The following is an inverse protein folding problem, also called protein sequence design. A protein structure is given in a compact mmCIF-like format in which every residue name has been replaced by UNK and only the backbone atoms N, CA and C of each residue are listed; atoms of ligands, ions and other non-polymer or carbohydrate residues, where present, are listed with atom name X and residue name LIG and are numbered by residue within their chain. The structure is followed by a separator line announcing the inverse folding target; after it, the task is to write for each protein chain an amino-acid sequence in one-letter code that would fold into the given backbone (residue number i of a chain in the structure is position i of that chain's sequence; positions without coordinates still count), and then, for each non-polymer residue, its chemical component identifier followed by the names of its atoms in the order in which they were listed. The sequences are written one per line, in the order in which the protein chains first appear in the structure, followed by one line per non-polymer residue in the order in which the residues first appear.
data_IF_535297322679
#
_entry.id   IF_535297322679
#
_cell.length_a   1.000
_cell.length_b   1.000
_cell.length_c   1.000
_cell.angle_alpha   90.00
_cell.angle_beta   90.00
_cell.angle_gamma   90.00
#
_symmetry.space_group_name_H-M   'P 1'
#
loop_
_entity.id
_entity.type
_entity.pdbx_description
1 polymer ?
#
# COMPACT_ATOMS: atom_id res chain seq x y z
N UNK A 1 -2.11 13.71 -7.93
CA UNK A 1 -2.27 14.48 -9.36
C UNK A 1 -2.68 13.74 -10.24
N UNK A 2 -2.63 12.31 -10.85
CA UNK A 2 -3.39 11.91 -11.51
C UNK A 2 -4.59 10.92 -11.22
N UNK A 3 -4.88 10.57 -9.85
CA UNK A 3 -6.48 11.00 -9.48
C UNK A 3 -7.46 11.87 -9.72
N UNK A 4 -6.94 13.20 -9.88
CA UNK A 4 -7.67 13.92 -9.99
C UNK A 4 -7.71 14.29 -11.24
N UNK A 5 -6.77 14.10 -12.34
CA UNK A 5 -7.02 14.04 -13.71
C UNK A 5 -8.23 13.20 -14.12
N UNK A 6 -8.25 11.65 -13.26
CA UNK A 6 -9.17 10.91 -13.94
C UNK A 6 -10.46 11.02 -13.34
N UNK A 7 -10.05 11.77 -12.35
CA UNK A 7 -11.82 12.62 -11.75
C UNK A 7 -12.23 13.64 -12.81
N UNK A 8 -11.56 14.36 -13.63
CA UNK A 8 -11.45 15.56 -14.10
C UNK A 8 -12.38 15.16 -15.60
N UNK A 9 -11.65 14.21 -15.91
CA UNK A 9 -12.52 13.19 -17.55
C UNK A 9 -13.44 12.86 -17.20
N UNK A 10 -13.85 12.15 -15.95
CA UNK A 10 -15.29 11.29 -15.77
C UNK A 10 -16.60 12.60 -15.53
N UNK A 11 -15.98 13.79 -15.36
CA UNK A 11 -16.82 15.18 -15.29
C UNK A 11 -16.47 15.50 -14.13
N UNK A 12 -15.79 15.57 -13.20
CA UNK A 12 -15.56 16.17 -12.04
C UNK A 12 -14.91 17.60 -12.05
N UNK A 13 -15.34 18.47 -11.24
CA UNK A 13 -14.73 20.14 -11.36
C UNK A 13 -13.87 20.14 -10.41
N UNK A 14 -12.51 20.01 -10.69
CA UNK A 14 -11.40 20.21 -9.64
C UNK A 14 -10.79 21.24 -9.43
N UNK A 15 -10.94 22.06 -8.13
CA UNK A 15 -10.15 23.16 -8.17
C UNK A 15 -9.37 23.31 -7.06
N UNK A 16 -7.98 23.83 -7.23
CA UNK A 16 -6.77 24.24 -6.13
C UNK A 16 -6.50 25.04 -5.67
N UNK A 17 -6.67 25.04 -4.46
CA UNK A 17 -5.87 26.69 -3.56
C UNK A 17 -4.82 26.48 -2.46
N UNK A 18 -3.59 26.87 -2.95
CA UNK A 18 -2.18 26.09 -2.39
C UNK A 18 -2.60 24.66 -1.67
N UNK A 19 -3.04 24.16 -0.90
CA UNK A 19 -2.80 23.06 -0.27
C UNK A 19 -4.17 21.97 -0.44
N UNK A 20 -5.39 23.22 -0.26
CA UNK A 20 -6.56 22.12 -0.25
C UNK A 20 -6.96 22.40 -2.13
N UNK A 21 -7.57 21.18 -2.03
CA UNK A 21 -8.15 20.48 -3.22
C UNK A 21 -10.01 20.48 -2.89
N UNK A 22 -10.46 21.30 -3.81
CA UNK A 22 -11.91 20.99 -3.84
C UNK A 22 -12.48 19.97 -5.04
N UNK A 23 -13.40 19.20 -4.99
CA UNK A 23 -13.91 18.12 -5.79
C UNK A 23 -15.20 18.39 -5.62
N UNK A 24 -15.73 18.45 -6.98
CA UNK A 24 -17.28 18.54 -7.29
C UNK A 24 -17.64 17.56 -8.26
N UNK A 25 -18.47 16.18 -8.49
CA UNK A 25 -18.78 15.40 -9.01
C UNK A 25 -20.65 15.13 -9.07
N UNK A 26 -21.22 16.54 -9.53
CA UNK A 26 -22.51 16.44 -9.70
C UNK A 26 -22.94 15.34 -10.78
N UNK A 27 -22.08 15.52 -12.20
CA UNK A 27 -22.67 14.82 -13.30
C UNK A 27 -21.67 14.20 -13.77
N UNK A 28 -21.73 12.37 -13.92
CA UNK A 28 -20.66 11.71 -15.15
C UNK A 28 -21.24 12.36 -16.37
N UNK A 29 -19.63 12.51 -17.20
CA UNK A 29 -20.10 12.87 -18.48
C UNK A 29 -19.99 11.88 -19.24
N UNK A 30 -18.58 10.21 -18.99
CA UNK A 30 -18.52 9.66 -19.72
C UNK A 30 -18.21 8.40 -18.23
N UNK A 31 -18.49 7.65 -19.01
CA UNK A 31 -18.35 6.07 -18.26
C UNK A 31 -16.99 5.07 -18.45
N UNK A 32 -15.95 6.20 -19.41
CA UNK A 32 -14.99 5.45 -19.93
C UNK A 32 -13.90 6.11 -19.53
N UNK A 33 -12.73 5.15 -18.65
CA UNK A 33 -11.49 6.12 -18.22
C UNK A 33 -10.35 5.79 -19.53
N UNK A 34 -10.19 7.18 -19.69
CA UNK A 34 -9.04 6.56 -21.19
C UNK A 34 -7.52 5.86 -20.88
N UNK A 35 -6.99 5.36 -21.45
CA UNK A 35 -6.10 4.18 -21.45
C UNK A 35 -4.76 5.14 -21.14
N UNK A 36 -4.70 5.74 -21.52
CA UNK A 36 -3.43 6.92 -21.30
C UNK A 36 -3.74 7.67 -19.77
N UNK A 37 -4.43 7.55 -18.89
CA UNK A 37 -5.05 7.79 -17.57
C UNK A 37 -4.62 6.33 -17.13
N UNK A 38 -5.50 5.39 -17.26
CA UNK A 38 -5.42 4.15 -16.74
C UNK A 38 -3.52 3.89 -16.59
N UNK A 39 -3.40 3.78 -17.19
CA UNK A 39 -1.57 3.79 -17.89
C UNK A 39 -0.77 4.90 -16.45
N UNK A 40 -1.36 5.67 -16.26
CA UNK A 40 -0.27 6.61 -15.60
C UNK A 40 -0.70 6.23 -13.71
N UNK A 41 -2.26 5.69 -13.61
CA UNK A 41 -2.18 5.48 -12.45
C UNK A 41 -2.91 4.02 -11.72
N UNK A 42 -2.60 3.13 -10.81
CA UNK A 42 -3.05 2.07 -10.75
C UNK A 42 -4.22 2.09 -10.05
N UNK A 43 -4.18 3.00 -9.18
CA UNK A 43 -5.74 3.33 -8.55
C UNK A 43 -6.83 3.54 -9.16
N UNK A 44 -6.56 4.03 -10.48
CA UNK A 44 -7.78 4.02 -11.74
C UNK A 44 -8.90 3.05 -11.54
N UNK A 45 -8.49 2.12 -10.83
CA UNK A 45 -9.63 0.77 -10.89
C UNK A 45 -10.22 1.38 -9.83
N UNK A 46 -10.27 2.26 -8.26
CA UNK A 46 -11.21 2.36 -7.33
C UNK A 46 -12.36 3.09 -7.89
N UNK A 47 -11.98 3.60 -9.25
CA UNK A 47 -12.86 4.62 -9.27
C UNK A 47 -14.10 3.40 -10.43
N UNK A 48 -14.13 2.53 -10.43
CA UNK A 48 -14.85 1.46 -11.64
C UNK A 48 -15.89 0.99 -9.83
N UNK A 49 -16.27 1.05 -8.55
CA UNK A 49 -16.97 0.52 -7.96
C UNK A 49 -18.44 2.20 -7.84
N UNK A 50 -17.42 3.38 -7.28
CA UNK A 50 -18.65 4.16 -7.65
C UNK A 50 -19.26 4.01 -8.83
N UNK A 51 -18.53 4.56 -9.72
CA UNK A 51 -19.03 4.80 -11.05
C UNK A 51 -19.77 3.62 -11.91
N UNK A 52 -19.91 2.39 -11.42
CA UNK A 52 -21.19 0.99 -11.38
C UNK A 52 -22.07 1.51 -10.52
N UNK A 53 -21.70 2.01 -9.65
CA UNK A 53 -23.26 2.47 -8.56
C UNK A 53 -23.85 3.68 -8.84
N UNK A 54 -22.94 4.60 -10.00
CA UNK A 54 -23.95 5.65 -9.82
C UNK A 54 -24.27 5.43 -11.51
N UNK A 55 -23.82 4.79 -12.75
CA UNK A 55 -24.37 4.61 -13.55
C UNK A 55 -24.67 3.60 -14.78
N UNK A 56 -24.07 2.03 -13.58
CA UNK A 56 -24.55 1.10 -14.10
C UNK A 56 -23.33 0.07 -15.15
N UNK A 57 -22.60 1.02 -15.73
CA UNK A 57 -21.57 0.38 -16.32
C UNK A 57 -20.47 1.57 -16.76
N UNK A 58 -19.06 0.71 -16.74
CA UNK A 58 -17.68 1.08 -16.88
C UNK A 58 -16.62 0.55 -17.70
N UNK A 59 -16.31 1.51 -18.56
CA UNK A 59 -15.54 1.11 -19.16
C UNK A 59 -13.71 1.68 -18.96
N UNK A 60 -12.34 0.61 -18.81
CA UNK A 60 -11.63 1.38 -18.42
C UNK A 60 -10.44 0.40 -18.85
N UNK A 61 -8.83 0.36 -18.98
CA UNK A 61 -7.83 -0.20 -19.63
C UNK A 61 -7.01 -0.99 -18.01
N UNK A 62 -5.89 -1.85 -18.79
CA UNK A 62 -5.27 -2.78 -17.57
C UNK A 62 -4.90 -1.00 -17.00
N UNK A 63 -4.63 -1.27 -15.59
CA UNK A 63 -3.81 -0.24 -15.16
C UNK A 63 -2.59 -0.14 -14.68
N UNK A 64 -1.73 0.82 -15.29
CA UNK A 64 -0.30 1.00 -14.60
C UNK A 64 0.14 0.95 -13.64
N UNK A 65 1.36 1.44 -13.17
CA UNK A 65 1.80 1.46 -11.70
C UNK A 65 3.02 1.28 -11.98
N UNK A 66 3.44 0.88 -10.86
CA UNK A 66 5.13 0.39 -10.44
C UNK A 66 5.75 -1.21 -11.02
N UNK A 67 6.19 -1.40 -11.83
CA UNK A 67 6.75 -2.60 -12.33
C UNK A 67 7.89 -3.43 -11.02
N UNK A 68 6.78 -4.23 -10.04
CA UNK A 68 7.45 -4.76 -8.97
C UNK A 68 7.49 -6.36 -9.16
N UNK A 69 7.05 -6.94 -9.99
CA UNK A 69 6.26 -7.96 -10.47
C UNK A 69 4.98 -8.73 -10.58
N UNK A 70 4.35 -9.30 -10.49
CA UNK A 70 2.87 -9.67 -11.37
C UNK A 70 1.49 -8.92 -10.12
N UNK A 71 1.27 -7.91 -10.81
CA UNK A 71 0.23 -7.56 -9.86
C UNK A 71 -1.13 -7.67 -10.37
N UNK A 72 -1.91 -8.84 -10.00
CA UNK A 72 -2.62 -8.89 -10.21
C UNK A 72 -3.84 -8.79 -9.58
N UNK A 73 -5.62 -8.10 -10.83
CA UNK A 73 -6.46 -7.60 -9.86
C UNK A 73 -7.42 -8.37 -10.53
N UNK A 74 -7.52 -10.03 -9.70
CA UNK A 74 -8.27 -11.27 -10.08
C UNK A 74 -9.24 -10.52 -8.71
N UNK A 75 -8.86 -10.24 -7.58
CA UNK A 75 -9.68 -9.69 -6.33
C UNK A 75 -10.62 -8.46 -6.48
N UNK A 76 -9.94 -7.68 -7.49
CA UNK A 76 -11.16 -7.12 -7.88
C UNK A 76 -11.99 -7.36 -8.54
N UNK A 77 -11.91 -8.18 -9.66
CA UNK A 77 -12.98 -8.78 -10.47
C UNK A 77 -13.65 -10.03 -9.62
N UNK A 78 -13.44 -10.83 -9.07
CA UNK A 78 -13.92 -11.81 -8.47
C UNK A 78 -15.08 -11.10 -7.37
N UNK A 79 -15.02 -10.15 -6.57
CA UNK A 79 -15.49 -8.84 -5.71
C UNK A 79 -16.74 -8.55 -6.72
N UNK A 80 -16.73 -7.56 -7.72
CA UNK A 80 -17.33 -6.80 -8.42
C UNK A 80 -18.47 -8.13 -8.97
N UNK A 81 -18.31 -9.57 -9.26
CA UNK A 81 -18.83 -10.21 -9.74
C UNK A 81 -19.71 -10.55 -8.74
N UNK A 82 -19.36 -11.03 -7.44
CA UNK A 82 -19.80 -11.35 -6.28
C UNK A 82 -20.89 -10.77 -5.75
N UNK A 83 -21.00 -9.27 -5.66
CA UNK A 83 -21.76 -8.53 -5.88
C UNK A 83 -22.80 -8.10 -6.79
N UNK A 84 -22.88 -8.92 -8.03
CA UNK A 84 -23.74 -8.77 -9.39
C UNK A 84 -23.43 -7.96 -10.57
N UNK A 85 -22.15 -7.43 -10.31
CA UNK A 85 -21.51 -7.15 -11.90
C UNK A 85 -21.12 -7.95 -12.94
N UNK A 86 -21.57 -8.19 -14.03
CA UNK A 86 -20.62 -8.60 -15.39
C UNK A 86 -19.11 -8.00 -15.78
N UNK A 87 -18.28 -9.11 -16.66
CA UNK A 87 -17.41 -8.17 -16.63
C UNK A 87 -16.96 -8.82 -17.92
N UNK A 88 -16.72 -8.14 -19.38
CA UNK A 88 -15.62 -8.40 -20.47
C UNK A 88 -14.56 -7.83 -20.19
N UNK A 89 -13.34 -8.69 -20.54
CA UNK A 89 -11.73 -8.83 -20.16
C UNK A 89 -11.23 -9.01 -21.56
N UNK A 90 -10.75 -7.90 -22.57
CA UNK A 90 -10.15 -7.99 -23.39
C UNK A 90 -8.96 -6.84 -23.40
N UNK A 91 -8.72 -5.93 -24.39
CA UNK A 91 -7.89 -5.25 -25.17
C UNK A 91 -8.90 -3.94 -23.68
N UNK A 92 -9.75 -4.02 -23.42
CA UNK A 92 -10.00 -2.96 -22.17
C UNK A 92 -11.34 -4.06 -21.74
N UNK A 93 -11.02 -3.57 -20.08
CA UNK A 93 -11.95 -4.08 -19.04
C UNK A 93 -13.24 -3.57 -18.99
N UNK A 94 -14.63 -3.56 -19.63
CA UNK A 94 -16.04 -3.60 -19.27
C UNK A 94 -16.52 -3.88 -18.62
N UNK A 95 -17.35 -3.18 -17.65
CA UNK A 95 -17.98 -3.75 -16.12
C UNK A 95 -19.82 -3.21 -16.68
N UNK A 96 -20.37 -3.64 -16.03
CA UNK A 96 -21.79 -3.78 -16.31
C UNK A 96 -22.37 -4.45 -15.21
N UNK A 97 -23.18 -3.48 -14.17
CA UNK A 97 -24.16 -3.45 -12.96
C UNK A 97 -25.85 -4.05 -13.38
N UNK A 98 -26.47 -4.88 -14.27
CA UNK A 98 -28.02 -5.08 -14.54
C UNK A 98 -29.06 -4.79 -13.74
N UNK A 99 -28.26 -4.95 -12.45
CA UNK A 99 -29.11 -4.69 -10.78
C UNK A 99 -28.05 -4.06 -10.02
N UNK A 100 -29.16 -3.16 -9.07
CA UNK A 100 -28.38 -2.58 -8.05
C UNK A 100 -27.19 -4.04 -7.30
N UNK A 101 -25.94 -3.43 -6.80
CA UNK A 101 -25.20 -4.72 -6.19
C UNK A 101 -25.82 -4.91 -4.96
N UNK A 102 -25.89 -6.48 -5.05
CA UNK A 102 -26.31 -7.15 -3.96
C UNK A 102 -25.00 -7.56 -2.95
N UNK A 103 -25.49 -8.10 -1.38
CA UNK A 103 -24.89 -8.76 -0.84
C UNK A 103 -24.29 -10.04 -1.19
N UNK A 104 -23.30 -10.20 -0.79
CA UNK A 104 -22.28 -11.89 -0.64
C UNK A 104 -21.48 -12.05 0.18
N UNK A 105 -21.47 -13.42 0.69
CA UNK A 105 -20.08 -13.82 1.17
C UNK A 105 -19.06 -14.32 0.16
N UNK A 106 -17.92 -13.40 0.74
CA UNK A 106 -16.67 -14.22 -0.20
C UNK A 106 -15.38 -14.17 0.37
N UNK A 107 -14.35 -14.89 -0.30
CA UNK A 107 -13.50 -15.34 0.33
C UNK A 107 -12.10 -14.64 -0.79
N UNK A 108 -11.50 -14.01 -0.40
CA UNK A 108 -10.25 -13.35 -1.27
C UNK A 108 -9.07 -14.09 -1.04
N UNK A 109 -8.28 -14.94 -2.61
CA UNK A 109 -7.35 -15.08 -2.81
C UNK A 109 -5.85 -14.95 -2.24
N UNK A 110 -6.23 -13.34 -2.12
CA UNK A 110 -4.82 -12.65 -1.63
C UNK A 110 -5.73 -11.71 -0.85
N UNK A 111 -5.13 -11.05 0.66
CA UNK A 111 -5.28 -9.73 0.76
C UNK A 111 -4.70 -8.86 0.39
N UNK A 112 -5.46 -8.57 -1.04
CA UNK A 112 -5.20 -7.16 -1.60
C UNK A 112 -5.91 -6.10 -0.94
N UNK A 113 -5.12 -5.08 -0.81
CA UNK A 113 -4.82 -4.09 -0.29
C UNK A 113 -6.23 -3.08 -1.19
N UNK A 114 -5.70 -2.71 -2.47
CA UNK A 114 -6.68 -1.98 -3.42
C UNK A 114 -8.17 -2.59 -3.80
N UNK A 115 -7.92 -3.58 -3.72
CA UNK A 115 -8.96 -5.15 -4.02
C UNK A 115 -10.06 -4.55 -2.62
N UNK A 116 -9.56 -5.03 -0.88
CA UNK A 116 -10.39 -4.79 -0.48
C UNK A 116 -11.08 -3.30 -0.10
N UNK A 117 -10.53 -2.39 -0.91
CA UNK A 117 -10.88 -1.18 -0.48
C UNK A 117 -12.11 -0.77 -1.99
N UNK A 118 -11.60 -1.43 -2.89
CA UNK A 118 -12.55 -1.36 -4.23
C UNK A 118 -13.73 -2.01 -3.71
N UNK A 119 -13.69 -3.16 -3.00
CA UNK A 119 -14.89 -4.17 -3.45
C UNK A 119 -16.04 -3.38 -2.01
N UNK A 120 -15.13 -2.96 -0.80
CA UNK A 120 -16.05 -2.25 0.43
C UNK A 120 -16.30 -1.08 -0.16
N UNK A 121 -16.43 -0.08 -0.86
CA UNK A 121 -16.81 1.02 -1.46
C UNK A 121 -18.47 0.18 -2.14
N UNK A 122 -18.03 -0.65 -3.24
CA UNK A 122 -19.40 -1.31 -3.14
C UNK A 122 -20.15 -2.30 -2.29
N UNK A 123 -19.83 -2.76 -1.60
CA UNK A 123 -20.56 -3.23 -0.46
C UNK A 123 -21.14 -2.27 0.53
N UNK A 124 -20.88 -1.11 0.76
CA UNK A 124 -21.54 -0.34 1.69
C UNK A 124 -22.97 0.14 1.02
N UNK A 125 -22.90 0.12 -0.04
CA UNK A 125 -24.03 0.02 -0.68
C UNK A 125 -24.97 -0.33 -1.95
N UNK A 126 -24.51 -1.98 -1.26
CA UNK A 126 -25.04 -2.90 -1.73
C UNK A 126 -26.86 -3.45 -0.58
N UNK A 127 -27.58 -4.17 -1.93
CA UNK A 127 -29.05 -4.20 -1.13
C UNK A 127 -28.28 -5.54 -0.28
N UNK A 128 -28.73 -5.94 1.26
CA UNK A 128 -28.12 -6.89 2.13
C UNK A 128 -27.15 -6.66 2.99
N UNK A 129 -26.96 -7.72 3.17
CA UNK A 129 -25.28 -7.87 3.76
C UNK A 129 -24.21 -8.37 3.35
N UNK A 130 -23.17 -8.34 3.59
CA UNK A 130 -21.70 -8.53 2.67
C UNK A 130 -20.68 -9.02 3.88
N UNK A 131 -20.51 -10.40 3.76
CA UNK A 131 -18.99 -10.88 4.18
C UNK A 131 -17.83 -11.30 3.49
N UNK A 132 -16.94 -10.58 3.54
CA UNK A 132 -15.68 -10.12 2.70
C UNK A 132 -14.40 -10.97 3.76
N UNK A 133 -14.16 -12.18 3.37
CA UNK A 133 -13.07 -13.07 4.22
C UNK A 133 -11.67 -12.91 3.08
N UNK A 134 -10.70 -12.95 4.35
CA UNK A 134 -9.12 -12.93 3.94
C UNK A 134 -9.25 -11.45 3.28
N UNK A 135 -10.02 -10.42 3.60
CA UNK A 135 -9.49 -9.17 3.37
C UNK A 135 -8.03 -8.41 3.89
N UNK A 136 -7.89 -7.59 3.17
CA UNK A 136 -6.80 -6.44 4.06
C UNK A 136 -6.70 -5.95 5.42
N UNK A 137 -6.15 -5.70 6.18
CA UNK A 137 -6.40 -4.87 6.95
C UNK A 137 -4.97 -3.79 7.70
N UNK A 138 -4.46 -3.36 7.13
CA UNK A 138 -3.58 -2.23 6.93
C UNK A 138 -4.21 -0.94 7.25
N UNK A 139 -3.56 0.08 7.60
CA UNK A 139 -3.82 1.26 8.30
C UNK A 139 -4.72 1.99 7.97
N UNK A 140 -4.54 1.92 6.66
CA UNK A 140 -5.36 2.72 5.19
C UNK A 140 -6.67 2.39 4.90
N UNK A 141 -6.79 0.67 4.75
CA UNK A 141 -7.97 0.03 4.60
C UNK A 141 -8.57 0.36 5.68
N UNK A 142 -8.24 0.28 7.21
CA UNK A 142 -8.87 0.64 8.22
C UNK A 142 -9.30 2.25 7.83
N UNK A 143 -8.66 3.01 7.59
CA UNK A 143 -8.76 4.55 8.19
C UNK A 143 -10.45 4.34 6.45
N UNK A 144 -10.13 4.38 5.65
CA UNK A 144 -11.07 4.39 4.43
C UNK A 144 -12.43 3.44 5.15
N UNK A 145 -12.28 2.82 5.96
CA UNK A 145 -13.58 2.13 6.75
C UNK A 145 -14.35 3.12 7.75
N UNK A 146 -13.39 3.38 8.44
CA UNK A 146 -14.03 4.29 9.48
C UNK A 146 -14.54 5.07 8.62
N UNK A 147 -13.64 6.19 7.73
CA UNK A 147 -13.82 7.43 6.77
C UNK A 147 -15.60 6.72 6.26
N UNK A 148 -16.03 5.54 5.96
CA UNK A 148 -17.61 5.19 5.21
C UNK A 148 -18.20 5.07 6.34
N UNK A 149 -17.75 4.47 7.75
CA UNK A 149 -18.63 4.75 8.92
C UNK A 149 -19.34 5.80 8.99
N UNK A 150 -18.11 6.86 9.18
CA UNK A 150 -18.34 8.33 9.79
C UNK A 150 -19.67 8.87 8.62
N UNK A 151 -19.54 8.41 7.42
CA UNK A 151 -20.55 8.62 6.13
C UNK A 151 -22.05 8.23 6.37
N UNK A 152 -21.84 6.88 7.62
CA UNK A 152 -23.15 6.48 7.83
C UNK A 152 -23.07 4.89 7.30
N UNK A 153 -22.56 4.31 6.57
CA UNK A 153 -21.58 3.08 6.50
C UNK A 153 -22.00 1.81 7.93
N UNK A 154 -22.30 0.90 7.56
CA UNK A 154 -22.30 -0.07 8.68
C UNK A 154 -21.15 -1.04 8.73
N UNK A 155 -20.14 -0.55 9.11
CA UNK A 155 -18.84 -1.34 8.77
C UNK A 155 -18.48 -2.45 10.36
N UNK A 156 -18.30 -3.67 10.25
CA UNK A 156 -17.44 -4.06 11.47
C UNK A 156 -16.50 -5.05 11.18
N UNK A 157 -15.48 -5.28 12.31
CA UNK A 157 -14.28 -6.30 11.76
C UNK A 157 -13.43 -5.55 11.24
N UNK A 158 -13.10 -3.88 11.58
CA UNK A 158 -12.62 -3.38 11.23
C UNK A 158 -11.31 -3.80 11.81
N UNK A 159 -10.02 -3.88 10.97
CA UNK A 159 -8.41 -4.24 11.34
C UNK A 159 -8.28 -5.85 11.78
N UNK A 160 -9.62 -6.30 11.24
CA UNK A 160 -9.56 -8.07 10.85
C UNK A 160 -9.52 -8.36 9.62
N UNK A 161 -8.93 -9.70 9.29
CA UNK A 161 -9.25 -10.12 8.01
C UNK A 161 -10.95 -10.78 7.60
N UNK A 162 -11.07 -9.88 8.84
CA UNK A 162 -12.89 -10.52 8.26
C UNK A 162 -13.29 -8.92 8.11
N UNK A 163 -14.30 -8.74 7.39
CA UNK A 163 -15.22 -7.41 7.08
C UNK A 163 -16.61 -8.01 7.13
N UNK A 164 -17.78 -7.06 7.76
CA UNK A 164 -19.59 -7.21 7.70
C UNK A 164 -19.62 -6.02 7.71
N UNK A 165 -20.19 -5.93 6.51
CA UNK A 165 -20.56 -5.31 5.99
C UNK A 165 -22.21 -4.97 5.90
N UNK A 166 -23.61 -4.25 6.00
CA UNK A 166 -24.58 -4.26 5.82
C UNK A 166 -24.95 -3.22 4.92
N UNK A 167 -25.18 -3.16 3.69
CA UNK A 167 -25.74 -1.97 3.02
C UNK A 167 -26.50 -1.03 3.69
N UNK A 168 -26.04 0.14 2.95
CA UNK A 168 -27.62 1.31 3.40
C UNK A 168 -27.74 1.92 1.56
N UNK A 169 -28.65 2.46 1.72
CA UNK A 169 -29.46 2.85 0.62
C UNK A 169 -28.43 4.30 -0.11
N UNK A 170 -27.99 4.89 0.91
CA UNK A 170 -27.00 6.72 0.64
C UNK A 170 -26.38 6.67 1.76
N UNK A 171 -25.17 7.09 1.63
CA UNK A 171 -24.16 7.43 2.38
C UNK A 171 -24.76 9.01 2.45
N UNK A 172 -24.20 9.85 3.63
CA UNK A 172 -23.85 11.57 4.09
C UNK A 172 -22.52 12.20 3.80
N UNK A 173 -22.55 12.99 4.25
CA UNK A 173 -21.28 13.82 3.59
C UNK A 173 -20.64 13.73 5.53
N UNK A 174 -19.24 13.45 5.97
CA UNK A 174 -18.28 13.66 7.04
C UNK A 174 -17.06 14.47 7.41
N UNK A 175 -16.82 14.96 8.45
CA UNK A 175 -15.27 15.20 8.68
C UNK A 175 -14.34 14.19 8.50
N UNK A 176 -13.34 13.57 7.88
CA UNK A 176 -12.39 12.82 8.42
C UNK A 176 -11.30 13.60 8.09
N UNK A 177 -10.01 13.39 8.73
CA UNK A 177 -9.07 12.96 9.30
C UNK A 177 -8.08 11.72 8.87
N UNK A 178 -7.05 11.75 7.66
CA UNK A 178 -6.69 10.80 6.82
C UNK A 178 -5.28 10.20 7.53
N UNK A 179 -5.40 9.33 7.65
CA UNK A 179 -4.29 8.68 8.76
C UNK A 179 -3.21 8.85 8.40
N UNK A 180 -2.26 8.70 8.95
CA UNK A 180 -0.48 9.13 8.54
C UNK A 180 -0.26 8.19 7.89
N UNK A 181 0.90 8.65 6.81
CA UNK A 181 1.62 7.14 5.95
C UNK A 181 2.85 6.29 6.71
N UNK A 182 2.47 5.32 7.55
CA UNK A 182 3.59 4.65 8.63
C UNK A 182 4.90 4.11 7.60
N UNK A 183 4.61 4.16 6.03
CA UNK A 183 5.60 3.69 5.40
C UNK A 183 6.59 5.24 4.92
N UNK A 184 5.99 6.12 4.64
CA UNK A 184 6.83 7.17 4.51
C UNK A 184 7.48 7.17 6.22
N UNK A 185 7.19 7.54 6.98
CA UNK A 185 8.01 7.85 8.29
C UNK A 185 8.79 6.99 8.66
N UNK A 186 8.64 5.37 8.07
CA UNK A 186 9.61 4.73 8.63
C UNK A 186 10.72 4.61 7.79
N UNK A 187 10.39 5.23 6.26
CA UNK A 187 11.64 5.55 5.39
C UNK A 187 12.18 6.23 5.81
N UNK A 188 11.89 7.56 6.17
CA UNK A 188 12.84 8.24 7.06
C UNK A 188 13.44 8.35 8.17
N UNK A 189 13.03 7.46 8.84
CA UNK A 189 13.40 7.01 10.05
C UNK A 189 14.69 5.77 9.44
N UNK A 190 14.53 4.74 8.89
CA UNK A 190 15.84 4.21 7.78
C UNK A 190 17.11 4.79 7.54
N UNK A 191 16.65 6.24 6.66
CA UNK A 191 17.33 7.34 6.43
C UNK A 191 18.27 7.67 7.29
N UNK A 192 17.74 8.36 8.43
CA UNK A 192 18.40 8.64 9.71
C UNK A 192 19.32 8.09 10.55
N UNK A 193 18.99 6.59 10.43
CA UNK A 193 19.24 5.40 11.39
C UNK A 193 20.78 4.91 9.97
N UNK A 194 20.74 4.67 8.57
CA UNK A 194 22.07 4.49 7.77
C UNK A 194 22.93 6.21 7.95
N UNK A 195 22.43 7.25 8.28
CA UNK A 195 23.13 8.53 8.01
C UNK A 195 23.72 8.74 9.89
N UNK A 196 23.49 8.15 10.59
CA UNK A 196 23.92 8.28 11.99
C UNK A 196 23.55 9.07 12.30
N UNK A 197 22.01 9.79 11.83
CA UNK A 197 21.36 11.19 11.93
C UNK A 197 20.27 11.00 13.40
N UNK A 198 19.96 12.19 13.80
CA UNK A 198 18.80 12.22 14.82
C UNK A 198 17.58 12.29 13.96
N UNK A 199 16.17 11.65 14.24
CA UNK A 199 15.16 12.12 13.36
C UNK A 199 13.91 12.35 14.70
N UNK A 200 13.09 13.47 14.69
CA UNK A 200 11.71 13.38 15.18
C UNK A 200 10.58 13.32 14.05
N UNK A 201 9.51 12.34 14.21
CA UNK A 201 8.17 12.57 13.10
C UNK A 201 7.25 12.65 14.12
N UNK A 202 6.62 13.28 13.55
CA UNK A 202 5.34 14.14 14.35
C UNK A 202 4.01 13.62 13.97
N UNK A 203 2.82 13.44 14.50
CA UNK A 203 1.74 13.59 13.71
C UNK A 203 1.48 11.71 13.44
N UNK A 204 2.37 10.37 14.52
CA UNK A 204 2.02 9.53 14.23
C UNK A 204 1.10 9.13 15.23
N UNK A 205 0.77 7.17 15.03
CA UNK A 205 0.19 6.30 15.93
C UNK A 205 1.04 5.56 15.94
N UNK A 206 1.22 5.29 17.03
CA UNK A 206 1.63 4.14 17.77
C UNK A 206 1.18 2.99 17.11
N UNK A 207 0.06 2.51 16.71
CA UNK A 207 -0.34 1.33 16.95
C UNK A 207 0.36 0.57 14.86
N UNK A 208 0.76 1.70 14.55
CA UNK A 208 1.13 1.53 13.02
C UNK A 208 2.99 1.23 13.11
N UNK A 209 3.53 0.94 14.38
CA UNK A 209 4.99 1.19 14.34
C UNK A 209 5.03 -0.21 14.88
N UNK A 210 4.69 -0.90 15.64
CA UNK A 210 4.86 -2.12 16.25
C UNK A 210 6.39 -3.38 15.74
N UNK A 211 5.77 -3.25 14.28
CA UNK A 211 6.50 -4.17 13.47
C UNK A 211 7.71 -3.66 12.84
N UNK A 212 7.67 -2.61 12.69
CA UNK A 212 8.68 -1.81 12.22
C UNK A 212 9.64 -1.52 13.40
N UNK A 213 9.51 -1.54 14.51
CA UNK A 213 10.22 -1.33 16.10
C UNK A 213 10.69 -2.82 16.11
N UNK A 214 10.18 -3.72 15.97
CA UNK A 214 10.90 -5.22 16.11
C UNK A 214 11.93 -5.04 15.01
N UNK A 215 11.54 -4.85 13.39
CA UNK A 215 12.56 -5.04 12.45
C UNK A 215 13.49 -4.50 13.03
N UNK A 216 13.54 -2.88 13.00
CA UNK A 216 14.34 -1.98 13.57
C UNK A 216 15.51 -2.43 14.65
N UNK A 217 15.18 -2.71 15.48
CA UNK A 217 15.54 -3.61 16.81
C UNK A 217 16.46 -4.70 15.87
N UNK A 218 16.32 -5.34 14.96
CA UNK A 218 16.73 -6.49 14.47
C UNK A 218 17.95 -6.32 14.20
N UNK A 219 18.04 -5.05 13.23
CA UNK A 219 19.17 -4.32 13.08
C UNK A 219 20.06 -2.98 13.98
N UNK A 220 19.72 -3.20 15.17
CA UNK A 220 20.52 -2.44 16.37
C UNK A 220 19.75 -1.37 16.44
N UNK A 221 18.81 -0.97 15.96
CA UNK A 221 18.19 0.84 15.29
C UNK A 221 17.19 0.58 16.99
N UNK A 222 17.48 1.64 17.71
CA UNK A 222 16.82 2.17 18.77
C UNK A 222 15.13 3.03 18.40
N UNK A 223 14.32 3.05 18.28
CA UNK A 223 12.85 3.86 18.10
C UNK A 223 12.56 4.19 19.53
N UNK A 224 11.98 4.96 20.22
CA UNK A 224 11.50 5.41 21.10
C UNK A 224 9.97 5.81 20.82
N UNK A 225 8.60 4.88 20.65
CA UNK A 225 7.25 5.57 20.25
C UNK A 225 6.82 5.96 21.29
N UNK A 226 6.54 7.37 21.23
CA UNK A 226 5.43 8.07 21.80
C UNK A 226 4.23 8.74 21.62
N UNK A 227 3.55 8.99 22.16
CA UNK A 227 1.65 8.84 21.67
C UNK A 227 1.72 10.09 20.43
N UNK A 228 2.10 10.66 20.20
CA UNK A 228 2.51 11.73 19.01
C UNK A 228 3.51 11.88 18.16
N UNK A 229 4.45 11.21 18.37
CA UNK A 229 5.55 11.15 17.38
C UNK A 229 6.42 10.08 17.97
N UNK A 230 7.33 9.68 16.54
CA UNK A 230 8.55 8.66 17.14
C UNK A 230 9.62 9.18 16.79
N UNK A 231 10.90 9.22 17.78
CA UNK A 231 11.52 9.60 17.75
C UNK A 231 13.06 8.36 17.53
N UNK A 232 13.69 8.74 16.67
CA UNK A 232 15.41 8.17 16.88
C UNK A 232 16.54 8.99 17.11
N UNK A 233 16.96 8.41 18.26
CA UNK A 233 18.48 8.99 18.56
C UNK A 233 19.75 9.32 17.72
N UNK A 234 20.53 10.14 17.48
CA UNK A 234 21.35 10.34 16.90
C UNK A 234 22.93 9.18 17.13
N UNK A 235 23.65 8.90 16.63
CA UNK A 235 24.99 7.77 16.87
C UNK A 235 24.52 6.44 17.44
N UNK A 236 23.83 6.00 17.26
CA UNK A 236 23.63 4.50 17.14
C UNK A 236 24.61 3.48 17.07
N UNK A 237 25.20 2.60 17.98
CA UNK A 237 25.76 1.76 17.33
C UNK A 237 24.94 0.27 16.76
N UNK A 238 25.42 0.62 15.26
CA UNK A 238 24.19 -0.39 14.00
C UNK A 238 25.22 -2.22 14.67
N UNK A 239 24.17 -2.87 15.09
CA UNK A 239 24.77 -4.17 14.68
C UNK A 239 23.29 -5.40 14.72
N UNK A 240 23.23 -5.85 13.68
CA UNK A 240 22.74 -7.30 13.86
C UNK A 240 22.36 -8.17 14.86
N UNK A 241 21.14 -7.90 15.32
CA UNK A 241 20.76 -9.38 16.46
C UNK A 241 20.58 -10.41 15.81
N UNK A 242 20.95 -11.25 16.44
CA UNK A 242 21.26 -12.51 16.15
C UNK A 242 19.61 -12.86 16.18
N UNK A 243 19.01 -14.37 15.57
CA UNK A 243 17.90 -15.03 16.91
C UNK A 243 18.49 -16.08 18.14
N UNK A 244 17.46 -16.67 18.41
CA UNK A 244 17.89 -17.18 19.81
C UNK A 244 18.88 -18.21 19.80
N UNK A 245 18.91 -18.88 18.90
CA UNK A 245 19.96 -19.98 18.57
C UNK A 245 21.22 -19.49 18.00
N UNK A 246 21.19 -18.20 17.84
CA UNK A 246 22.75 -17.57 17.15
C UNK A 246 22.53 -17.67 15.86
N UNK A 247 21.98 -17.85 15.19
CA UNK A 247 21.60 -18.17 13.83
C UNK A 247 21.56 -16.50 13.49
N UNK A 248 21.31 -16.47 11.50
CA UNK A 248 21.28 -15.35 10.92
C UNK A 248 19.95 -14.70 11.37
N UNK A 249 19.38 -13.72 11.19
CA UNK A 249 18.17 -13.27 11.40
C UNK A 249 17.43 -13.02 10.26
N UNK A 250 16.38 -13.27 10.13
CA UNK A 250 15.45 -13.24 8.75
C UNK A 250 14.58 -12.37 8.91
N UNK A 251 14.59 -11.55 7.97
CA UNK A 251 13.64 -10.10 8.14
C UNK A 251 12.52 -10.55 6.77
N UNK A 252 11.40 -11.04 6.77
CA UNK A 252 10.62 -11.40 5.96
C UNK A 252 9.57 -10.36 5.96
N UNK A 253 8.77 -9.79 4.59
CA UNK A 253 7.20 -9.24 4.74
C UNK A 253 5.98 -9.76 4.71
N UNK A 254 5.31 -9.17 4.68
CA UNK A 254 4.21 -10.22 4.49
C UNK A 254 2.46 -8.98 4.73
N UNK A 255 1.46 -9.66 4.43
CA UNK A 255 -0.09 -8.85 4.41
C UNK A 255 0.06 -8.55 6.69
N UNK A 256 -0.52 -7.27 6.31
CA UNK A 256 -0.53 -6.67 7.58
C UNK A 256 -1.17 -7.73 9.18
N UNK A 257 -0.80 -7.21 10.09
CA UNK A 257 0.35 -6.68 10.86
C UNK A 257 1.77 -7.21 10.59
N UNK A 258 2.25 -7.87 9.73
CA UNK A 258 3.76 -8.02 9.39
C UNK A 258 4.53 -7.20 8.83
N UNK A 259 5.72 -7.56 8.26
CA UNK A 259 6.22 -5.74 7.60
C UNK A 259 6.01 -5.58 6.70
N UNK A 260 5.93 -4.27 6.14
CA UNK A 260 5.30 -4.22 5.32
C UNK A 260 6.33 -3.88 3.69
N UNK A 261 6.14 -4.66 2.81
CA UNK A 261 7.54 -4.98 1.33
C UNK A 261 7.53 -4.05 1.00
N UNK A 262 6.57 -2.73 1.00
CA UNK A 262 7.13 -1.35 0.70
C UNK A 262 8.62 -0.42 1.57
N UNK A 263 8.67 -1.15 2.68
CA UNK A 263 9.81 -0.58 3.53
C UNK A 263 11.06 -1.36 3.01
N UNK A 264 10.75 -2.50 2.40
CA UNK A 264 12.00 -3.62 1.77
C UNK A 264 13.39 -3.27 1.65
N UNK A 265 12.78 -2.20 0.31
CA UNK A 265 14.11 -1.28 -0.01
C UNK A 265 14.81 -0.64 0.98
N UNK A 266 14.41 -0.06 1.84
CA UNK A 266 14.83 0.67 2.25
C UNK A 266 15.47 0.10 3.50
N UNK A 267 14.99 -1.22 4.38
CA UNK A 267 15.86 -1.58 5.30
C UNK A 267 16.66 -2.20 4.77
N UNK A 268 16.94 -3.06 3.09
CA UNK A 268 18.17 -3.87 2.86
C UNK A 268 19.23 -2.75 2.56
N UNK A 269 18.60 -1.68 2.43
CA UNK A 269 19.91 -0.08 2.49
C UNK A 269 19.98 0.35 3.72
N UNK A 270 19.32 0.14 4.83
CA UNK A 270 19.98 0.54 6.23
C UNK A 270 21.07 -0.40 6.43
N UNK A 271 20.65 -1.72 6.17
CA UNK A 271 21.44 -3.08 6.72
C UNK A 271 22.75 -3.09 5.96
N UNK A 272 23.08 -2.23 4.73
CA UNK A 272 24.22 -2.25 4.44
C UNK A 272 25.34 -1.38 5.37
N UNK A 273 24.97 -0.33 6.36
CA UNK A 273 25.66 0.13 7.62
C UNK A 273 25.39 -0.52 8.49
N UNK A 274 24.94 -1.55 8.94
CA UNK A 274 24.62 -2.24 10.21
C UNK A 274 25.86 -3.37 9.99
N UNK A 275 26.49 -3.71 10.91
CA UNK A 275 27.65 -4.74 11.71
C UNK A 275 26.87 -5.67 11.81
N UNK A 276 27.32 -6.81 10.59
CA UNK A 276 26.67 -8.49 10.68
C UNK A 276 25.74 -8.60 9.47
N UNK A 277 25.56 -9.95 9.67
CA UNK A 277 24.56 -10.37 8.23
C UNK A 277 23.13 -10.74 8.74
N UNK A 278 22.49 -10.71 7.83
CA UNK A 278 20.87 -10.47 7.88
C UNK A 278 20.23 -11.10 6.72
N UNK A 279 19.39 -12.26 6.83
CA UNK A 279 18.60 -12.42 5.35
C UNK A 279 17.36 -11.67 5.36
N UNK A 280 17.32 -10.73 4.01
CA UNK A 280 15.95 -10.80 3.54
C UNK A 280 15.17 -11.60 2.60
N UNK A 281 13.72 -11.87 2.88
CA UNK A 281 13.10 -12.32 2.48
C UNK A 281 11.94 -11.62 1.84
N UNK A 282 11.69 -11.27 0.61
CA UNK A 282 10.71 -10.81 -0.28
C UNK A 282 9.10 -11.46 -0.43
N UNK A 283 8.40 -11.95 0.08
CA UNK A 283 7.15 -12.70 -0.18
C UNK A 283 6.40 -12.53 -1.14
N UNK A 284 6.26 -11.25 -1.06
CA UNK A 284 5.07 -10.81 -1.82
C UNK A 284 5.26 -10.13 -3.33
N UNK A 285 6.04 -9.97 -3.86
CA UNK A 285 6.96 -9.09 -5.36
C UNK A 285 8.05 -9.80 -5.55
N UNK A 286 8.04 -10.68 -6.68
CA UNK A 286 8.94 -11.51 -7.29
C UNK A 286 10.08 -10.43 -7.97
N UNK A 287 9.68 -8.94 -8.09
CA UNK A 287 10.64 -8.26 -8.99
C UNK A 287 11.39 -7.09 -7.62
N UNK A 288 10.94 -6.95 -6.55
CA UNK A 288 11.55 -6.13 -5.66
C UNK A 288 12.61 -5.45 -5.19
N UNK A 289 13.59 -7.03 -5.40
CA UNK A 289 14.72 -7.11 -5.35
C UNK A 289 15.67 -6.73 -5.92
N UNK A 290 15.21 -6.33 -7.24
CA UNK A 290 16.10 -6.23 -8.48
C UNK A 290 17.09 -5.05 -8.35
N UNK A 291 16.67 -4.24 -7.25
CA UNK A 291 17.46 -2.79 -7.20
C UNK A 291 18.59 -3.24 -6.13
N UNK A 292 18.87 -4.32 -5.90
CA UNK A 292 20.18 -4.86 -5.12
C UNK A 292 20.95 -4.82 -5.82
N UNK A 293 21.51 -4.97 -7.02
CA UNK A 293 22.07 -4.81 -8.08
C UNK A 293 22.44 -3.48 -8.44
N UNK A 294 22.21 -2.26 -7.86
CA UNK A 294 22.27 -1.41 -7.60
C UNK A 294 23.50 -0.97 -6.68
N UNK A 295 22.52 -1.55 -5.95
CA UNK A 295 24.09 -1.20 -4.57
C UNK A 295 24.99 -2.14 -4.37
N UNK A 296 25.06 -3.26 -5.09
CA UNK A 296 26.07 -3.93 -5.05
C UNK A 296 27.15 -3.07 -6.25
N UNK A 297 26.73 -2.35 -7.08
CA UNK A 297 27.57 -2.08 -7.72
C UNK A 297 28.29 -0.62 -7.44
N UNK A 298 27.19 0.13 -6.39
CA UNK A 298 27.89 0.99 -5.08
C UNK A 298 28.51 0.59 -4.20
N UNK A 299 29.12 -1.02 -3.96
CA UNK A 299 29.83 -1.15 -3.26
C UNK A 299 29.40 -2.03 -1.98
N UNK A 300 27.87 -2.07 -1.94
CA UNK A 300 27.38 -2.85 -0.69
C UNK A 300 27.82 -4.54 -0.65
N UNK A 301 28.13 -5.29 0.19
CA UNK A 301 28.58 -6.49 0.04
C UNK A 301 27.04 -6.95 0.55
N UNK A 302 26.49 -7.87 -0.61
CA UNK A 302 25.41 -8.40 -0.66
C UNK A 302 25.37 -9.79 -1.71
N UNK A 303 24.73 -10.73 -1.32
CA UNK A 303 24.63 -12.13 -2.37
C UNK A 303 22.90 -12.24 -2.30
N UNK A 304 21.91 -11.95 -3.68
CA UNK A 304 20.99 -12.03 -4.02
C UNK A 304 20.86 -14.27 -4.62
N UNK A 305 20.46 -14.68 -3.48
CA UNK A 305 20.05 -15.96 -3.53
C UNK A 305 19.12 -16.07 -4.35
N UNK A 306 18.05 -15.46 -4.61
CA UNK A 306 17.10 -15.98 -5.67
C UNK A 306 16.32 -14.57 -5.56
N UNK A 307 14.95 -14.51 -6.71
CA UNK A 307 14.12 -13.06 -6.67
C UNK A 307 13.86 -12.78 -5.55
N UNK A 308 13.31 -13.79 -4.52
CA UNK A 308 12.91 -13.19 -3.38
C UNK A 308 13.47 -12.99 -1.83
N UNK A 309 15.33 -13.37 -2.42
CA UNK A 309 15.97 -13.53 -1.04
C UNK A 309 17.12 -12.90 -1.13
N UNK A 310 17.74 -12.02 -0.66
CA UNK A 310 18.86 -11.82 -0.69
C UNK A 310 19.94 -11.40 0.93
N UNK A 311 20.99 -12.14 1.12
CA UNK A 311 22.09 -11.64 2.23
C UNK A 311 22.85 -10.47 2.24
N UNK A 312 22.24 -9.17 3.49
CA UNK A 312 23.55 -8.26 3.32
C UNK A 312 23.93 -8.46 4.43
N UNK A 313 25.60 -8.40 4.01
CA UNK A 313 26.65 -8.46 4.73
C UNK A 313 27.16 -7.19 5.70
N UNK A 314 26.98 -6.00 6.11
CA UNK A 314 27.80 -4.80 6.63
C UNK A 314 29.02 -4.83 7.07
N UNK A 315 29.25 -3.95 8.20
CA UNK A 315 29.20 -2.79 7.36
C UNK A 315 29.88 -2.39 5.56
N UNK A 316 29.42 -1.98 4.57
CA UNK A 316 30.06 -1.49 3.48
C UNK A 316 30.38 -0.06 3.04
N UNK A 317 31.46 0.11 2.76
CA UNK A 317 31.39 1.85 2.19
C UNK A 317 31.00 1.67 0.67
N UNK A 318 29.41 2.52 0.63
CA UNK A 318 28.80 2.54 -0.52
C UNK A 318 29.35 4.22 -1.36
N UNK A 319 29.35 3.78 -2.58
CA UNK A 319 29.82 4.96 -3.24
C UNK A 319 29.24 5.87 -4.18
N UNK A 320 29.04 6.96 -3.88
CA UNK A 320 27.65 7.31 -5.36
C UNK A 320 28.11 7.50 -6.82
N UNK A 321 26.90 6.74 -7.54
CA UNK A 321 27.03 7.00 -8.99
C UNK A 321 25.73 7.24 -9.17
N UNK A 322 25.70 7.43 -10.94
CA UNK A 322 24.40 7.55 -11.83
C UNK A 322 23.61 6.28 -11.96
N UNK A 323 22.14 6.09 -10.79
CA UNK A 323 21.65 4.92 -11.32
C UNK A 323 20.11 5.20 -11.57
N UNK A 324 19.62 4.17 -12.52
CA UNK A 324 18.24 4.64 -12.82
C UNK A 324 17.17 3.85 -11.70
N UNK A 325 16.12 4.39 -11.47
CA UNK A 325 15.41 3.32 -10.10
C UNK A 325 14.43 2.50 -10.93
N UNK A 326 14.60 1.13 -10.33
CA UNK A 326 13.71 0.34 -10.95
C UNK A 326 12.07 0.71 -10.79
N UNK A 327 11.76 1.42 -9.55
CA UNK A 327 10.17 1.63 -8.76
C UNK A 327 10.75 2.89 -7.97
N UNK A 328 9.29 3.69 -7.27
CA UNK A 328 9.52 4.36 -6.49
C UNK A 328 9.95 3.94 -5.34
N UNK A 329 10.01 2.69 -4.51
CA UNK A 329 10.45 2.66 -3.47
C UNK A 329 12.12 2.11 -3.06
N UNK A 330 12.96 1.50 -4.64
CA UNK A 330 13.73 1.51 -4.63
C UNK A 330 14.51 2.84 -5.35
N UNK A 331 13.98 3.67 -5.53
CA UNK A 331 14.55 4.87 -6.13
C UNK A 331 14.73 5.81 -4.51
N UNK A 332 13.75 5.67 -3.83
CA UNK A 332 13.87 6.07 -2.60
C UNK A 332 15.03 5.90 -1.51
N UNK A 333 15.19 4.85 -1.45
CA UNK A 333 16.16 3.81 -0.63
C UNK A 333 17.49 3.84 -1.63
N UNK A 334 17.82 4.24 -3.03
CA UNK A 334 19.14 4.27 -3.67
C UNK A 334 19.37 5.83 -3.57
N UNK A 335 19.11 6.89 -2.79
CA UNK A 335 19.22 8.16 -2.71
C UNK A 335 20.03 8.43 -1.29
#
# INVERSE_FOLDING_TARGET
RHMLDVITEIGGKVERCGERVSIHVAHITTTEISKALCNKVRTSILCVAPLLHRMGKVTMYPPGGDVIGRRRLDTHFYGLQKLGARLALDDSYAFELPKPFAGADMFFDEPSVTGTEHILMAAVVSEGFTIMRNAASEPHVQDLAHMLNAMGAKISGIGTNQLNIEGVPTLHGCKHHVCHDHIEAASYLALAAATGGELRVEGTDLHSYWMCKRVFATLGVKIELHKDHIYLPAAQELRVTPDYDGSMPVIGDGPWPQFASDQMSCMITLATQVQGNVLFFEKMFESRLYFVDRLIAMGAHAVVCDPHRVVISGRSELRGTTLVSPDIRAGMALL
#
